data_IF_044244659358
#
_entry.id   IF_044244659358
#
_cell.length_a   1.000
_cell.length_b   1.000
_cell.length_c   1.000
_cell.angle_alpha   90.00
_cell.angle_beta   90.00
_cell.angle_gamma   90.00
#
_symmetry.space_group_name_H-M   'P 1'
#
loop_
_entity.id
_entity.type
_entity.pdbx_description
1 polymer ?
#
# COMPACT_ATOMS: atom_id res chain seq x y z
N UNK A 1 40.36 -24.48 -8.43
CA UNK A 1 40.57 -23.40 -7.59
C UNK A 1 40.80 -21.91 -8.15
N UNK A 2 40.53 -21.57 -9.24
CA UNK A 2 39.95 -20.11 -9.31
C UNK A 2 38.42 -19.70 -9.22
N UNK A 3 37.72 -20.57 -9.11
CA UNK A 3 36.39 -20.20 -9.14
C UNK A 3 36.11 -20.20 -7.85
N UNK A 4 36.65 -20.05 -6.36
CA UNK A 4 36.39 -20.14 -5.18
C UNK A 4 36.80 -18.83 -4.29
N UNK A 5 37.90 -18.39 -4.72
CA UNK A 5 38.32 -16.89 -5.09
C UNK A 5 37.43 -15.94 -5.44
N UNK A 6 36.52 -15.98 -6.59
CA UNK A 6 35.53 -14.98 -7.07
C UNK A 6 34.34 -14.60 -6.20
N UNK A 7 34.31 -16.17 -5.50
CA UNK A 7 32.87 -15.76 -4.70
C UNK A 7 32.86 -15.22 -2.99
N UNK A 8 34.20 -14.98 -2.98
CA UNK A 8 34.24 -14.22 -1.75
C UNK A 8 34.86 -12.69 -1.99
N UNK A 9 35.22 -12.38 -3.18
CA UNK A 9 35.29 -11.00 -3.34
C UNK A 9 33.93 -10.50 -4.14
N UNK A 10 33.30 -11.00 -4.54
CA UNK A 10 31.94 -10.79 -4.93
C UNK A 10 31.08 -10.56 -3.62
N UNK A 11 31.19 -11.85 -2.18
CA UNK A 11 30.18 -11.61 -0.99
C UNK A 11 31.06 -9.88 -0.31
N UNK A 12 32.12 -9.86 -0.27
CA UNK A 12 33.19 -8.71 0.17
C UNK A 12 32.33 -7.28 -0.32
N UNK A 13 32.34 -7.26 -2.12
CA UNK A 13 31.63 -6.13 -2.40
C UNK A 13 30.21 -5.88 -2.52
N UNK A 14 29.69 -6.99 -2.35
CA UNK A 14 27.92 -6.82 -1.81
C UNK A 14 27.46 -6.64 -0.39
N UNK A 15 28.50 -6.67 0.23
CA UNK A 15 28.67 -6.32 2.05
C UNK A 15 28.76 -4.97 1.91
N UNK A 16 29.58 -4.20 1.30
CA UNK A 16 30.25 -2.74 1.43
C UNK A 16 29.45 -1.84 0.29
N UNK A 17 28.75 -2.51 -0.43
CA UNK A 17 27.40 -1.46 -1.42
C UNK A 17 25.78 -1.51 -0.81
N UNK A 18 25.62 -2.86 -0.18
CA UNK A 18 24.42 -3.09 0.75
C UNK A 18 24.67 -2.01 1.69
N UNK A 19 25.46 -1.66 2.48
CA UNK A 19 26.26 -0.51 3.37
C UNK A 19 25.82 0.93 2.63
N UNK A 20 26.35 1.05 1.27
CA UNK A 20 26.03 2.47 0.77
C UNK A 20 24.17 2.92 0.23
N UNK A 21 23.71 1.41 -0.24
CA UNK A 21 22.04 1.99 -0.33
C UNK A 21 21.39 1.92 1.03
N UNK A 22 21.53 0.78 2.07
CA UNK A 22 21.02 1.11 3.28
C UNK A 22 21.56 2.99 3.94
N UNK A 23 22.67 3.10 3.56
CA UNK A 23 23.06 4.50 3.72
C UNK A 23 22.75 5.29 3.03
N UNK A 24 21.69 5.53 1.55
CA UNK A 24 21.20 6.66 1.10
C UNK A 24 19.85 6.57 1.36
N UNK A 25 19.27 5.25 1.66
CA UNK A 25 17.75 5.55 2.47
C UNK A 25 17.86 5.75 3.50
N UNK A 26 18.82 5.49 4.54
CA UNK A 26 19.15 5.89 5.80
C UNK A 26 19.95 7.21 5.83
N UNK A 27 20.10 8.08 5.03
CA UNK A 27 20.55 9.38 4.74
C UNK A 27 19.45 10.36 4.12
N UNK A 28 18.37 10.00 3.44
CA UNK A 28 17.47 10.56 3.22
C UNK A 28 16.40 10.31 4.73
N UNK A 29 16.52 9.11 5.01
CA UNK A 29 16.00 8.98 6.36
C UNK A 29 16.39 9.76 7.87
N UNK A 30 17.78 9.94 7.50
CA UNK A 30 18.18 10.75 8.48
C UNK A 30 18.23 12.25 8.87
N UNK A 31 17.18 13.03 7.53
CA UNK A 31 17.56 13.89 7.59
C UNK A 31 15.63 14.02 7.72
N UNK A 32 15.04 13.28 7.97
CA UNK A 32 13.38 13.44 8.43
C UNK A 32 13.19 13.87 9.90
N UNK A 33 12.51 14.92 9.96
CA UNK A 33 12.52 15.29 11.60
C UNK A 33 12.45 14.67 12.96
N UNK A 34 13.12 14.87 13.69
CA UNK A 34 12.42 13.80 14.98
C UNK A 34 10.92 13.91 15.35
N UNK A 35 10.69 12.50 15.78
CA UNK A 35 9.00 12.21 15.70
C UNK A 35 9.06 13.09 17.19
N UNK A 36 7.52 14.60 17.22
CA UNK A 36 6.88 15.22 18.18
C UNK A 36 6.04 14.28 19.34
N UNK A 37 5.70 14.54 20.17
CA UNK A 37 4.91 14.09 21.32
C UNK A 37 3.83 14.46 20.40
N UNK A 38 2.49 12.86 20.54
CA UNK A 38 1.19 13.76 19.83
C UNK A 38 0.81 14.12 21.42
N UNK A 39 0.28 15.50 21.07
CA UNK A 39 -0.30 16.57 22.24
C UNK A 39 -1.78 15.38 22.71
N UNK A 40 -2.10 15.73 23.88
CA UNK A 40 -3.56 15.50 24.14
C UNK A 40 -4.80 16.42 23.48
N UNK A 41 -4.26 17.87 23.22
CA UNK A 41 -5.30 18.79 22.35
C UNK A 41 -4.51 19.26 21.14
N UNK A 42 -4.72 19.59 19.92
CA UNK A 42 -3.46 20.08 19.06
C UNK A 42 -3.42 21.70 19.35
N UNK A 43 -2.78 22.60 19.37
CA UNK A 43 -3.10 24.10 19.56
C UNK A 43 -3.89 24.99 18.10
N UNK A 44 -4.37 25.55 18.73
CA UNK A 44 -5.53 26.42 17.39
C UNK A 44 -4.38 26.92 16.21
N UNK A 45 -5.43 26.45 15.12
CA UNK A 45 -4.40 27.33 13.70
C UNK A 45 -4.48 28.63 13.97
N UNK A 46 -3.16 28.97 13.64
CA UNK A 46 -2.78 30.13 13.44
C UNK A 46 -3.61 30.99 12.88
N UNK A 47 -4.43 32.12 13.28
CA UNK A 47 -5.37 32.77 12.55
C UNK A 47 -4.78 33.62 11.62
N UNK A 48 -3.77 33.81 11.33
CA UNK A 48 -2.85 34.41 9.81
C UNK A 48 -2.50 33.45 8.87
N UNK A 49 -3.16 32.13 9.21
CA UNK A 49 -2.71 30.96 8.06
C UNK A 49 -3.62 31.52 7.49
N UNK A 50 -3.48 31.50 6.28
CA UNK A 50 -4.41 31.64 4.81
C UNK A 50 -4.49 29.65 4.30
N UNK A 51 -5.66 29.57 4.66
CA UNK A 51 -5.79 28.33 4.31
C UNK A 51 -5.12 28.31 2.81
N UNK A 52 -6.52 29.16 2.08
CA UNK A 52 -7.14 29.12 0.40
C UNK A 52 -5.24 29.10 0.08
N UNK A 53 -4.23 29.43 0.28
CA UNK A 53 -2.90 30.06 -0.01
C UNK A 53 -2.20 28.75 0.47
N UNK A 54 -2.94 28.25 0.70
CA UNK A 54 -1.95 26.84 0.41
C UNK A 54 -1.62 26.00 -0.25
N UNK A 55 -0.06 25.72 -0.71
CA UNK A 55 0.17 25.41 -2.28
C UNK A 55 0.96 23.85 -1.73
N UNK A 56 0.83 23.03 -3.04
CA UNK A 56 2.05 22.57 -3.10
C UNK A 56 2.37 22.35 -4.88
N UNK A 57 3.80 22.22 -4.84
CA UNK A 57 4.21 22.42 -5.96
C UNK A 57 3.90 21.48 -6.50
N UNK A 58 4.13 21.57 -8.07
CA UNK A 58 4.09 20.39 -9.46
C UNK A 58 5.07 19.26 -8.80
N UNK A 59 4.60 17.61 -8.75
CA UNK A 59 5.80 16.68 -8.46
C UNK A 59 5.41 15.74 -9.56
N UNK A 60 6.54 15.45 -10.44
CA UNK A 60 6.44 14.62 -11.10
C UNK A 60 5.36 14.86 -12.52
N UNK A 61 4.21 13.56 -12.61
CA UNK A 61 3.36 14.12 -13.54
C UNK A 61 2.00 14.85 -12.46
N UNK A 62 2.14 15.36 -11.50
CA UNK A 62 0.71 15.66 -10.63
C UNK A 62 1.14 17.37 -10.69
N UNK A 63 -0.31 17.49 -11.02
CA UNK A 63 0.19 19.11 -10.95
C UNK A 63 0.37 19.91 -9.90
N UNK A 64 0.76 21.25 -10.08
CA UNK A 64 0.94 21.74 -8.55
C UNK A 64 -0.81 22.23 -7.83
N UNK A 65 -1.17 22.21 -6.79
CA UNK A 65 -2.52 22.11 -5.81
C UNK A 65 -1.65 23.22 -5.24
N UNK A 66 -3.64 24.23 -5.06
CA UNK A 66 -3.77 25.58 -4.09
C UNK A 66 -5.03 25.22 -3.75
N UNK A 67 -5.21 24.93 -2.56
CA UNK A 67 -6.32 24.65 -1.33
C UNK A 67 -7.72 25.20 -1.97
N UNK A 68 -7.00 26.93 -2.50
CA UNK A 68 -8.13 27.46 -2.79
C UNK A 68 -9.16 27.28 -3.98
N UNK A 69 -8.01 26.24 -4.84
CA UNK A 69 -8.91 25.81 -6.36
C UNK A 69 -9.84 24.63 -5.89
N UNK A 70 -9.71 24.46 -4.89
CA UNK A 70 -10.65 23.28 -4.42
C UNK A 70 -11.94 23.59 -3.65
N UNK A 71 -12.50 25.21 -3.77
CA UNK A 71 -13.50 25.94 -3.40
C UNK A 71 -14.46 25.10 -3.84
N UNK A 72 -15.85 24.92 -2.57
CA UNK A 72 -16.71 23.93 -3.47
C UNK A 72 -16.65 22.89 -3.28
N UNK A 73 -15.86 21.71 -3.31
CA UNK A 73 -15.37 20.35 -2.64
C UNK A 73 -14.73 20.45 -1.21
N UNK A 74 -15.15 19.17 -0.53
CA UNK A 74 -14.99 18.61 0.62
C UNK A 74 -13.62 18.29 0.41
N UNK A 75 -12.66 18.68 1.04
CA UNK A 75 -10.95 18.01 1.12
C UNK A 75 -11.10 17.34 2.02
N UNK A 76 -9.99 15.94 1.14
CA UNK A 76 -8.84 15.40 3.00
C UNK A 76 -7.74 15.50 2.26
N UNK A 77 -7.34 16.23 3.44
CA UNK A 77 -5.50 15.34 3.26
C UNK A 77 -4.95 14.56 4.14
N UNK A 78 -4.11 13.58 3.77
CA UNK A 78 -3.61 12.55 4.70
C UNK A 78 -1.98 13.20 4.88
N UNK A 79 -1.43 13.76 6.26
CA UNK A 79 -0.55 14.59 5.96
C UNK A 79 0.44 12.38 6.49
N UNK A 80 1.13 12.40 6.09
CA UNK A 80 2.40 11.17 6.18
C UNK A 80 3.86 11.46 6.84
N UNK A 81 3.82 11.48 7.91
CA UNK A 81 5.24 11.33 8.73
C UNK A 81 5.85 9.94 8.98
N UNK A 82 6.96 10.10 9.19
CA UNK A 82 8.36 8.74 9.32
C UNK A 82 7.31 7.78 10.48
N UNK A 83 6.69 7.91 11.44
CA UNK A 83 5.73 7.35 12.12
C UNK A 83 4.72 6.40 11.23
N UNK A 84 3.87 7.27 10.49
CA UNK A 84 2.92 6.56 9.83
C UNK A 84 3.93 6.08 8.72
N UNK A 85 5.08 5.93 8.12
CA UNK A 85 5.11 5.41 7.20
C UNK A 85 5.76 3.58 7.83
N UNK A 86 6.42 3.87 8.66
CA UNK A 86 7.48 2.57 9.28
C UNK A 86 6.63 1.76 10.29
N UNK A 87 5.58 2.68 11.34
CA UNK A 87 5.02 2.29 13.00
C UNK A 87 4.00 1.53 12.74
N UNK A 88 3.40 0.89 11.89
CA UNK A 88 1.75 0.71 11.27
C UNK A 88 0.88 1.81 11.87
N UNK A 89 1.11 3.54 12.26
CA UNK A 89 -0.03 4.64 12.56
C UNK A 89 -0.56 4.53 11.23
N UNK A 90 -2.07 4.33 11.40
CA UNK A 90 -3.06 4.90 10.25
C UNK A 90 -3.36 3.77 9.51
N UNK A 91 -3.44 2.93 10.01
CA UNK A 91 -3.41 1.21 9.18
C UNK A 91 -5.30 1.19 8.97
N UNK A 92 -5.79 1.81 10.19
CA UNK A 92 -7.25 2.07 10.19
C UNK A 92 -8.35 2.52 9.54
N UNK A 93 -7.56 3.64 9.29
CA UNK A 93 -7.65 4.85 8.22
C UNK A 93 -7.24 4.85 6.45
N UNK A 94 -6.37 3.96 6.29
CA UNK A 94 -6.07 3.40 5.23
C UNK A 94 -7.20 2.15 4.78
N UNK A 95 -7.60 1.62 5.37
CA UNK A 95 -8.23 0.67 5.47
C UNK A 95 -9.38 1.17 4.76
N UNK A 96 -10.06 2.21 6.00
CA UNK A 96 -11.27 2.28 5.66
C UNK A 96 -11.22 3.62 3.86
N UNK A 97 -10.55 4.07 3.84
CA UNK A 97 -10.01 4.81 2.99
C UNK A 97 -9.74 4.46 1.66
N UNK A 98 -9.07 3.05 1.72
CA UNK A 98 -9.09 1.89 0.69
C UNK A 98 -10.78 1.38 0.54
N UNK A 99 -11.55 1.37 1.01
CA UNK A 99 -12.91 0.51 1.17
C UNK A 99 -13.68 1.53 0.19
N UNK A 100 -13.93 2.69 0.85
CA UNK A 100 -14.74 3.79 0.53
C UNK A 100 -15.14 4.45 -0.89
N UNK A 101 -16.24 4.23 -0.86
CA UNK A 101 -16.42 5.22 -2.42
C UNK A 101 -16.82 6.52 -1.77
N UNK A 102 -16.22 7.80 -2.80
CA UNK A 102 -16.33 9.10 -2.64
C UNK A 102 -17.49 9.70 -3.19
N UNK A 103 -17.69 10.37 -3.30
CA UNK A 103 -18.59 11.49 -3.82
C UNK A 103 -17.89 12.31 -4.93
N UNK A 104 -18.33 12.09 -6.08
CA UNK A 104 -17.19 13.24 -7.20
C UNK A 104 -16.77 14.66 -6.68
N UNK A 105 -17.81 15.12 -5.79
CA UNK A 105 -17.30 16.37 -5.27
C UNK A 105 -16.18 16.82 -3.77
N UNK A 106 -15.61 15.30 -3.45
CA UNK A 106 -14.79 15.01 -2.21
C UNK A 106 -13.24 14.56 -2.93
N UNK A 107 -12.45 15.51 -2.50
CA UNK A 107 -10.93 15.64 -2.87
C UNK A 107 -9.94 14.96 -1.89
N UNK A 108 -9.74 13.98 -2.54
CA UNK A 108 -8.57 13.64 -1.40
C UNK A 108 -6.85 13.36 -1.92
N UNK A 109 -5.93 13.85 -1.40
CA UNK A 109 -4.59 13.40 -1.26
C UNK A 109 -3.53 13.33 -0.49
N UNK A 110 -2.75 12.49 -0.23
CA UNK A 110 -1.53 12.39 0.51
C UNK A 110 -0.55 13.51 0.31
N UNK A 111 0.42 13.90 1.60
CA UNK A 111 1.22 14.51 1.66
C UNK A 111 2.56 14.02 2.45
N UNK A 112 3.32 13.69 1.79
CA UNK A 112 4.76 13.18 2.52
C UNK A 112 5.37 14.29 3.41
N UNK A 113 5.40 14.53 4.86
CA UNK A 113 5.90 15.54 5.38
C UNK A 113 7.67 15.06 5.26
N UNK A 114 8.41 16.18 4.73
CA UNK A 114 9.50 15.86 4.63
C UNK A 114 10.40 17.54 5.06
N UNK A 115 11.78 17.29 5.65
CA UNK A 115 12.45 18.26 5.60
C UNK A 115 12.78 18.95 4.84
N UNK A 116 12.88 20.56 5.29
CA UNK A 116 13.78 21.34 4.34
C UNK A 116 14.60 21.50 3.24
N UNK A 117 15.75 20.29 4.49
CA UNK A 117 17.27 19.99 3.83
C UNK A 117 16.81 18.91 2.20
N UNK A 118 15.77 18.23 3.00
CA UNK A 118 15.20 17.09 1.67
C UNK A 118 15.35 17.35 0.30
N UNK A 119 14.77 19.40 -0.41
CA UNK A 119 14.57 19.65 -0.90
C UNK A 119 15.88 19.48 -1.91
N UNK A 120 16.93 19.22 -1.69
CA UNK A 120 18.16 19.15 -2.08
C UNK A 120 18.26 17.96 -2.74
N UNK A 121 17.23 16.59 -2.28
CA UNK A 121 17.65 15.31 -2.91
C UNK A 121 15.83 15.50 -3.33
N UNK A 122 15.15 16.79 -3.92
CA UNK A 122 13.71 16.26 -4.73
C UNK A 122 13.64 15.11 -5.73
N UNK A 123 14.79 15.62 -6.64
CA UNK A 123 14.95 14.41 -7.89
C UNK A 123 14.92 12.75 -7.67
N UNK A 124 15.86 12.90 -6.81
CA UNK A 124 15.95 11.51 -6.12
C UNK A 124 15.11 10.89 -5.57
N UNK A 125 14.14 11.86 -4.83
CA UNK A 125 13.33 11.36 -3.85
C UNK A 125 11.54 11.20 -4.81
N UNK A 126 12.31 11.46 -5.97
CA UNK A 126 11.15 11.39 -7.00
C UNK A 126 11.60 10.24 -8.12
N UNK A 127 12.12 10.16 -8.26
CA UNK A 127 12.88 8.97 -9.15
C UNK A 127 12.87 7.47 -8.27
N UNK A 128 13.02 7.99 -7.28
CA UNK A 128 13.45 6.33 -6.57
C UNK A 128 12.48 6.05 -5.39
N UNK A 129 11.84 6.91 -5.09
CA UNK A 129 10.09 6.91 -3.76
C UNK A 129 9.19 7.15 -4.37
N UNK A 130 8.80 8.15 -4.85
CA UNK A 130 7.64 8.39 -4.69
C UNK A 130 7.06 8.20 -6.29
N UNK A 131 7.27 8.28 -7.90
CA UNK A 131 7.51 8.02 -8.67
C UNK A 131 6.88 6.56 -8.84
N UNK A 132 7.91 5.76 -7.86
CA UNK A 132 7.50 4.29 -8.22
C UNK A 132 6.07 4.04 -7.89
N UNK A 133 5.99 4.60 -6.49
CA UNK A 133 4.88 4.33 -4.98
C UNK A 133 3.48 5.24 -5.75
N UNK A 134 3.46 6.01 -7.02
CA UNK A 134 2.12 6.69 -7.57
C UNK A 134 1.33 5.50 -7.60
N UNK A 135 1.77 4.34 -8.62
CA UNK A 135 0.63 3.80 -8.91
C UNK A 135 -0.20 2.88 -7.93
N UNK A 136 1.13 2.48 -6.70
CA UNK A 136 0.84 1.48 -5.89
C UNK A 136 -0.44 2.49 -4.62
N UNK A 137 -0.77 3.89 -4.76
CA UNK A 137 -1.49 4.52 -3.83
C UNK A 137 -3.03 4.49 -4.53
N UNK A 138 -3.50 4.89 -3.22
CA UNK A 138 -5.29 4.72 -3.88
C UNK A 138 -5.11 6.73 -4.05
N UNK A 139 -4.50 7.26 -2.99
CA UNK A 139 -4.34 8.56 -3.44
C UNK A 139 -3.44 9.29 -4.06
N UNK A 140 -3.61 10.68 -4.74
CA UNK A 140 -2.31 11.27 -5.32
C UNK A 140 -1.44 11.79 -3.98
N UNK A 141 0.14 11.14 -4.12
CA UNK A 141 1.31 12.09 -3.10
C UNK A 141 2.04 13.16 -3.52
N UNK A 142 1.89 14.25 -2.91
CA UNK A 142 2.73 14.88 -2.51
C UNK A 142 3.82 15.39 -1.69
N UNK A 143 4.86 15.54 -1.77
CA UNK A 143 5.85 16.05 -0.82
C UNK A 143 5.93 17.26 -0.55
N UNK A 144 6.07 17.86 0.67
CA UNK A 144 5.92 19.10 1.40
C UNK A 144 7.28 19.32 2.01
N UNK A 145 8.29 19.95 1.24
CA UNK A 145 9.33 19.85 1.60
C UNK A 145 9.46 21.46 2.63
N UNK A 146 9.67 20.90 3.99
CA UNK A 146 9.44 21.77 5.14
C UNK A 146 8.13 22.00 5.98
N UNK A 147 7.25 20.74 6.07
CA UNK A 147 6.28 20.94 6.29
C UNK A 147 5.35 22.17 6.90
N UNK A 148 5.06 22.77 5.16
CA UNK A 148 4.07 23.67 5.15
C UNK A 148 3.06 23.52 6.01
N UNK A 149 2.61 22.31 5.57
CA UNK A 149 1.08 22.01 5.91
C UNK A 149 1.02 21.34 7.04
N UNK A 150 1.93 20.59 7.38
CA UNK A 150 2.26 20.37 9.47
C UNK A 150 2.28 21.09 9.84
N UNK A 151 2.89 22.49 9.36
CA UNK A 151 2.71 23.66 10.68
C UNK A 151 1.43 24.01 10.38
N UNK A 152 1.19 24.53 9.46
CA UNK A 152 -0.14 25.51 8.82
C UNK A 152 -1.57 24.58 9.85
N UNK A 153 -1.72 23.39 9.97
CA UNK A 153 -2.49 22.82 10.67
C UNK A 153 -2.30 22.49 12.32
N UNK A 154 -1.39 23.01 12.58
CA UNK A 154 -0.79 22.86 13.72
C UNK A 154 -0.59 21.28 14.03
N UNK A 155 -0.13 20.67 13.45
CA UNK A 155 -0.36 18.85 13.48
C UNK A 155 1.54 18.72 14.33
N UNK A 156 1.68 17.69 15.11
CA UNK A 156 3.10 17.22 15.19
C UNK A 156 4.00 16.22 14.57
N UNK A 157 5.45 17.17 13.95
CA UNK A 157 5.96 16.68 12.83
C UNK A 157 6.20 14.68 12.95
N UNK A 158 6.33 13.82 12.07
CA UNK A 158 7.01 12.64 12.16
C UNK A 158 5.84 11.51 12.03
N UNK A 159 4.35 12.03 12.57
CA UNK A 159 2.88 11.36 12.66
C UNK A 159 2.16 11.25 11.46
N UNK A 160 1.24 10.45 11.62
CA UNK A 160 -0.16 10.64 10.82
C UNK A 160 -0.50 11.91 10.66
N UNK A 161 -1.00 12.73 10.46
CA UNK A 161 -2.02 13.56 10.34
C UNK A 161 -3.26 13.94 9.23
N UNK A 162 -4.60 14.12 9.48
CA UNK A 162 -5.49 13.85 8.52
C UNK A 162 -6.20 15.50 9.02
N UNK A 163 -6.96 16.12 7.97
CA UNK A 163 -7.71 17.22 7.82
C UNK A 163 -8.78 17.05 6.93
N UNK A 164 -9.77 17.44 7.31
CA UNK A 164 -10.97 17.64 6.34
C UNK A 164 -11.34 19.28 6.24
N UNK A 165 -11.05 19.78 5.23
CA UNK A 165 -11.89 20.58 5.04
C UNK A 165 -13.32 21.36 4.15
N UNK A 166 -14.41 21.48 4.96
CA UNK A 166 -15.36 21.57 3.70
C UNK A 166 -15.82 22.54 3.23
N UNK A 167 -16.82 22.19 2.23
CA UNK A 167 -17.14 23.17 0.68
C UNK A 167 -16.68 24.15 1.20
N UNK A 168 -17.07 25.05 2.15
CA UNK A 168 -16.87 26.37 2.14
C UNK A 168 -15.12 26.82 2.29
N UNK A 169 -14.58 25.84 2.43
CA UNK A 169 -12.88 25.92 2.76
C UNK A 169 -12.64 26.35 4.31
N UNK A 170 -13.52 25.99 5.02
CA UNK A 170 -13.29 25.73 6.60
C UNK A 170 -12.95 24.26 7.07
N UNK A 171 -11.74 24.44 7.98
CA UNK A 171 -11.34 22.85 8.96
C UNK A 171 -12.71 22.80 9.25
N UNK A 172 -12.92 21.39 8.91
CA UNK A 172 -14.29 20.93 9.71
C UNK A 172 -13.53 19.74 10.79
N UNK A 173 -12.38 19.26 10.38
CA UNK A 173 -11.80 17.93 10.93
C UNK A 173 -10.22 18.09 10.83
N UNK A 174 -9.71 17.88 11.90
CA UNK A 174 -8.29 17.66 12.07
C UNK A 174 -7.62 16.91 13.19
N UNK A 175 -6.69 15.78 13.00
CA UNK A 175 -6.22 14.99 13.87
C UNK A 175 -5.03 14.54 13.72
N UNK A 176 -4.27 14.15 14.91
CA UNK A 176 -2.89 13.56 14.82
C UNK A 176 -2.89 12.18 15.49
N UNK A 177 -1.99 11.24 14.94
CA UNK A 177 -2.51 9.65 15.75
C UNK A 177 -3.27 8.84 14.55
N UNK A 178 -3.10 7.77 15.11
CA UNK A 178 -4.40 6.56 14.75
C UNK A 178 -5.91 7.13 14.74
N UNK A 179 -6.55 6.80 13.94
CA UNK A 179 -8.03 7.35 14.06
C UNK A 179 -8.73 5.65 14.51
N UNK A 180 -9.45 6.07 15.58
CA UNK A 180 -10.45 4.92 16.60
C UNK A 180 -11.94 5.12 15.44
N UNK A 181 -12.74 4.02 16.17
CA UNK A 181 -13.75 3.61 15.59
C UNK A 181 -14.67 5.53 15.10
N UNK A 182 -14.58 5.90 16.16
CA UNK A 182 -15.48 7.37 16.44
C UNK A 182 -15.19 7.82 15.72
N UNK A 183 -13.60 8.19 15.23
CA UNK A 183 -12.93 9.29 14.77
C UNK A 183 -13.00 8.50 13.36
N UNK A 184 -12.94 7.56 12.99
CA UNK A 184 -13.18 7.21 11.65
C UNK A 184 -14.76 6.88 10.88
N UNK A 185 -15.99 6.85 11.58
CA UNK A 185 -17.66 7.31 11.57
C UNK A 185 -17.27 8.52 11.45
N UNK A 186 -16.74 9.44 12.15
CA UNK A 186 -16.78 11.09 11.66
C UNK A 186 -15.93 11.27 10.50
N UNK A 187 -14.98 10.96 10.10
CA UNK A 187 -14.47 11.32 8.41
C UNK A 187 -15.19 10.59 7.95
N UNK A 188 -15.58 9.20 8.35
CA UNK A 188 -16.63 8.85 6.80
C UNK A 188 -18.08 9.41 6.71
N UNK A 189 -18.78 10.10 7.81
CA UNK A 189 -19.92 10.87 7.60
C UNK A 189 -19.41 12.38 6.92
N UNK A 190 -18.47 13.08 6.98
CA UNK A 190 -17.53 14.74 6.58
C UNK A 190 -17.36 14.19 5.39
N UNK A 191 -16.79 13.16 5.11
CA UNK A 191 -16.68 12.81 3.24
C UNK A 191 -17.60 12.29 2.75
N UNK A 192 -18.92 12.39 3.63
CA UNK A 192 -19.92 11.46 2.81
C UNK A 192 -19.85 9.83 2.36
N UNK A 193 -18.86 9.47 2.65
CA UNK A 193 -18.33 7.69 2.00
C UNK A 193 -19.27 7.44 2.67
N UNK A 194 -19.52 6.08 1.83
CA UNK A 194 -20.21 5.11 1.25
C UNK A 194 -19.14 3.48 1.62
N UNK A 195 -19.62 2.40 1.86
CA UNK A 195 -19.32 1.41 1.76
C UNK A 195 -19.26 0.61 0.31
N UNK A 196 -18.25 -0.07 -0.30
CA UNK A 196 -19.19 -0.06 -1.73
C UNK A 196 -20.28 -1.78 -1.26
N UNK A 197 -21.38 -0.99 -2.61
CA UNK A 197 -22.50 -2.29 -2.40
C UNK A 197 -21.99 -3.92 -2.51
N UNK A 198 -22.40 -4.83 -1.91
CA UNK A 198 -21.72 -6.18 -1.96
C UNK A 198 -21.73 -6.58 -3.55
N UNK A 199 -20.61 -7.29 -3.44
CA UNK A 199 -20.53 -7.61 -5.43
C UNK A 199 -21.72 -8.67 -5.66
N UNK A 200 -21.71 -8.47 -6.91
CA UNK A 200 -22.18 -9.75 -7.99
C UNK A 200 -22.04 -11.15 -7.26
N UNK A 201 -23.29 -12.19 -7.90
CA UNK A 201 -22.79 -13.48 -7.57
C UNK A 201 -21.76 -13.92 -7.90
N UNK A 202 -21.41 -14.80 -7.60
CA UNK A 202 -19.87 -15.30 -8.67
C UNK A 202 -20.85 -16.46 -9.61
N UNK A 203 -19.54 -16.36 -10.76
CA UNK A 203 -20.24 -17.19 -11.76
C UNK A 203 -20.30 -19.01 -11.30
N UNK A 204 -21.12 -19.17 -11.88
CA UNK A 204 -20.21 -21.00 -11.40
C UNK A 204 -18.97 -21.44 -12.28
N UNK A 205 -18.38 -21.69 -11.29
CA UNK A 205 -16.77 -22.34 -11.89
C UNK A 205 -16.92 -23.83 -11.35
N UNK A 206 -15.42 -24.14 -11.72
CA UNK A 206 -14.89 -25.05 -11.41
C UNK A 206 -13.69 -24.99 -11.60
N UNK A 207 -12.44 -25.59 -10.73
CA UNK A 207 -11.05 -25.22 -10.74
C UNK A 207 -10.39 -26.00 -9.69
N UNK A 208 -9.65 -27.39 -10.29
CA UNK A 208 -9.34 -28.45 -9.49
C UNK A 208 -10.63 -29.62 -8.59
N UNK A 209 -10.15 -28.59 -7.39
CA UNK A 209 -11.18 -28.93 -6.31
C UNK A 209 -12.03 -27.97 -5.66
N UNK A 210 -11.69 -26.72 -6.19
CA UNK A 210 -12.83 -25.67 -5.86
C UNK A 210 -13.81 -25.53 -6.89
N UNK A 211 -15.30 -25.22 -6.35
CA UNK A 211 -16.06 -25.12 -7.31
C UNK A 211 -17.21 -24.62 -6.41
N UNK A 212 -17.79 -23.68 -7.02
CA UNK A 212 -19.30 -22.74 -6.40
C UNK A 212 -19.87 -23.48 -4.91
N UNK A 213 -20.25 -24.99 -4.97
CA UNK A 213 -20.07 -25.35 -3.65
C UNK A 213 -19.43 -25.19 -2.79
N UNK A 214 -18.56 -25.52 -2.78
CA UNK A 214 -17.23 -25.85 -2.02
C UNK A 214 -16.85 -24.97 -1.80
N UNK A 215 -17.51 -23.13 -1.96
CA UNK A 215 -17.12 -21.97 -1.90
C UNK A 215 -18.07 -21.31 -0.58
N UNK A 216 -19.44 -22.23 -0.96
CA UNK A 216 -20.84 -22.07 0.07
C UNK A 216 -20.45 -21.90 1.79
N UNK A 217 -20.46 -20.56 2.26
CA UNK A 217 -20.14 -20.19 3.68
C UNK A 217 -19.05 -20.09 4.30
N UNK A 218 -17.76 -19.78 3.32
CA UNK A 218 -16.46 -19.96 3.25
C UNK A 218 -15.96 -18.77 2.44
N UNK A 219 -14.90 -17.72 2.60
CA UNK A 219 -14.09 -17.00 1.86
C UNK A 219 -13.47 -18.14 0.64
N UNK A 220 -13.29 -17.83 -0.80
CA UNK A 220 -12.37 -18.16 -1.52
C UNK A 220 -11.72 -17.53 -2.70
N UNK A 221 -10.29 -17.91 -2.46
CA UNK A 221 -9.61 -17.43 -3.05
C UNK A 221 -9.02 -18.01 -4.54
N UNK A 222 -9.44 -17.53 -5.83
CA UNK A 222 -9.08 -17.52 -7.24
C UNK A 222 -7.18 -16.68 -7.49
N UNK A 223 -6.33 -17.42 -7.62
CA UNK A 223 -5.28 -16.94 -8.29
C UNK A 223 -4.65 -17.70 -9.47
N UNK A 224 -4.89 -16.29 -10.68
CA UNK A 224 -4.26 -16.67 -12.22
C UNK A 224 -3.04 -15.97 -12.17
N UNK A 225 -1.92 -17.05 -12.40
CA UNK A 225 -0.87 -16.70 -13.22
C UNK A 225 -0.80 -16.20 -14.36
N UNK A 226 -0.40 -15.37 -15.15
CA UNK A 226 0.39 -15.18 -17.03
C UNK A 226 1.33 -15.99 -17.09
N UNK A 227 2.30 -16.55 -16.28
CA UNK A 227 3.91 -16.77 -16.58
C UNK A 227 3.78 -17.99 -15.94
N UNK A 228 4.58 -18.73 -15.89
CA UNK A 228 5.55 -20.17 -15.16
C UNK A 228 5.95 -18.83 -13.95
N UNK A 229 6.14 -18.91 -12.56
CA UNK A 229 6.63 -18.10 -11.62
C UNK A 229 7.82 -19.35 -10.95
N UNK A 230 9.20 -18.53 -11.10
CA UNK A 230 9.79 -19.69 -10.52
C UNK A 230 9.97 -18.93 -9.00
N UNK A 231 10.58 -19.86 -8.02
CA UNK A 231 11.06 -19.25 -6.32
C UNK A 231 12.15 -17.95 -6.21
N UNK A 232 12.71 -18.36 -7.04
CA UNK A 232 14.08 -17.43 -7.80
C UNK A 232 13.96 -16.00 -8.07
N UNK A 233 12.15 -16.24 -8.36
CA UNK A 233 11.95 -14.61 -9.26
C UNK A 233 11.17 -13.83 -8.19
N UNK A 234 10.42 -14.71 -6.58
CA UNK A 234 9.45 -13.95 -5.94
C UNK A 234 10.77 -13.33 -4.66
N UNK A 235 10.87 -12.07 -4.52
CA UNK A 235 11.32 -11.24 -3.83
C UNK A 235 10.98 -11.69 -2.49
N UNK A 236 12.03 -11.31 -1.60
CA UNK A 236 11.33 -11.27 0.27
C UNK A 236 11.07 -12.79 0.74
N UNK A 237 11.62 -13.64 -0.03
CA UNK A 237 11.33 -15.31 0.19
C UNK A 237 13.23 -15.29 1.33
N UNK A 238 12.87 -15.59 2.32
CA UNK A 238 14.40 -16.19 3.29
C UNK A 238 15.43 -16.87 2.78
N UNK A 239 15.09 -18.10 1.61
CA UNK A 239 15.84 -18.89 1.17
C UNK A 239 15.29 -18.98 -0.51
N UNK A 240 16.30 -18.77 -1.08
CA UNK A 240 15.92 -19.33 -2.59
C UNK A 240 14.74 -17.95 -3.53
N UNK A 241 14.92 -16.92 -2.64
CA UNK A 241 14.17 -16.14 -3.21
C UNK A 241 14.97 -15.00 -4.47
N UNK A 242 14.03 -14.01 -4.88
CA UNK A 242 15.01 -13.02 -5.65
C UNK A 242 15.69 -12.29 -5.04
N UNK A 243 16.79 -12.30 -5.47
CA UNK A 243 18.00 -11.14 -4.54
C UNK A 243 18.49 -10.26 -5.67
N UNK A 244 18.34 -9.09 -5.18
CA UNK A 244 18.20 -7.97 -6.16
C UNK A 244 18.19 -6.81 -5.51
N UNK A 245 18.73 -5.64 -5.67
CA UNK A 245 18.95 -3.93 -4.82
C UNK A 245 17.37 -3.73 -5.36
N UNK A 246 16.85 -2.39 -4.64
CA UNK A 246 15.66 -2.07 -4.28
C UNK A 246 15.10 -1.91 -5.32
N UNK A 247 15.49 -0.95 -6.62
CA UNK A 247 15.25 -0.70 -7.38
C UNK A 247 15.01 -2.07 -8.86
N UNK A 248 15.64 -3.36 -8.82
CA UNK A 248 15.47 -4.17 -9.06
C UNK A 248 13.88 -4.89 -8.62
N UNK A 249 14.02 -5.04 -7.20
CA UNK A 249 12.83 -5.30 -6.53
C UNK A 249 12.00 -4.89 -6.81
N UNK A 250 11.42 -3.44 -7.32
CA UNK A 250 10.47 -2.66 -7.59
C UNK A 250 10.00 -3.10 -9.16
N UNK A 251 11.06 -3.29 -9.82
CA UNK A 251 10.75 -3.73 -11.23
C UNK A 251 10.29 -5.68 -11.30
N UNK A 252 10.75 -5.67 -10.19
CA UNK A 252 10.00 -7.73 -10.71
C UNK A 252 8.76 -7.89 -9.90
N UNK A 253 8.20 -7.05 -8.86
CA UNK A 253 6.69 -6.77 -7.95
C UNK A 253 6.24 -5.89 -9.29
N UNK A 254 6.75 -5.07 -10.10
CA UNK A 254 6.10 -4.87 -11.38
C UNK A 254 5.00 -5.46 -12.17
N UNK A 255 5.82 -6.92 -12.17
CA UNK A 255 5.35 -8.14 -12.93
C UNK A 255 4.11 -8.83 -12.57
N UNK A 256 2.71 -9.06 -13.31
CA UNK A 256 1.86 -9.08 -12.03
C UNK A 256 1.70 -10.61 -11.37
N UNK A 257 2.23 -11.40 -12.42
CA UNK A 257 2.64 -13.05 -11.39
C UNK A 257 3.32 -13.24 -10.50
N UNK A 258 4.56 -12.85 -10.47
CA UNK A 258 5.54 -12.36 -9.42
C UNK A 258 4.67 -12.10 -8.21
N UNK A 259 3.69 -11.01 -8.47
CA UNK A 259 3.56 -10.06 -7.55
C UNK A 259 1.85 -10.73 -6.49
N UNK A 260 1.34 -11.58 -7.44
CA UNK A 260 0.36 -12.56 -6.94
C UNK A 260 1.13 -13.72 -6.28
N UNK A 261 2.57 -14.21 -6.30
CA UNK A 261 3.42 -14.92 -5.96
C UNK A 261 4.14 -14.81 -4.99
N UNK A 262 4.36 -13.57 -4.96
CA UNK A 262 5.31 -12.49 -3.13
C UNK A 262 3.98 -12.64 -2.44
N UNK A 263 2.69 -12.43 -2.33
CA UNK A 263 1.68 -12.00 -1.69
C UNK A 263 1.21 -13.11 -1.08
N UNK A 264 1.21 -14.43 -1.74
CA UNK A 264 0.81 -15.89 -0.95
C UNK A 264 2.12 -16.29 -0.54
N UNK A 265 3.53 -16.54 -1.23
CA UNK A 265 4.63 -17.29 -0.63
C UNK A 265 5.11 -16.29 0.77
N UNK A 266 4.69 -14.74 0.68
CA UNK A 266 5.47 -13.81 1.59
C UNK A 266 4.94 -13.07 2.26
N UNK A 267 3.88 -12.50 2.22
CA UNK A 267 3.10 -11.93 3.11
C UNK A 267 1.41 -12.11 4.11
N UNK A 268 0.99 -12.95 3.08
CA UNK A 268 0.11 -13.84 3.48
C UNK A 268 0.61 -15.55 4.25
N UNK A 269 0.53 -15.58 5.41
CA UNK A 269 1.06 -16.52 6.51
C UNK A 269 0.02 -17.52 6.64
N UNK A 270 0.62 -18.85 6.87
CA UNK A 270 -0.30 -19.72 6.39
C UNK A 270 -1.30 -20.04 7.32
N UNK A 271 -1.15 -19.53 8.67
CA UNK A 271 -2.28 -19.82 9.75
C UNK A 271 -3.65 -18.21 9.30
N UNK A 272 -3.24 -17.60 8.54
CA UNK A 272 -4.14 -16.22 8.15
C UNK A 272 -4.86 -16.98 7.10
N UNK A 273 -4.33 -17.90 5.73
CA UNK A 273 -5.05 -18.51 5.02
C UNK A 273 -5.92 -19.96 5.64
N UNK A 274 -5.69 -20.35 6.53
CA UNK A 274 -6.30 -21.30 7.31
C UNK A 274 -8.00 -21.00 7.35
N UNK A 275 -8.70 -22.16 6.82
CA UNK A 275 -10.21 -21.54 6.55
C UNK A 275 -10.40 -20.88 5.29
N UNK A 276 -9.45 -20.30 4.68
CA UNK A 276 -9.65 -19.58 3.02
C UNK A 276 -9.71 -20.87 2.40
N UNK A 277 -10.25 -21.51 1.14
CA UNK A 277 -10.72 -22.19 0.45
C UNK A 277 -9.92 -21.02 -0.79
N UNK A 278 -8.50 -22.07 -1.31
CA UNK A 278 -7.70 -21.02 -2.42
C UNK A 278 -7.41 -22.26 -3.50
N UNK A 279 -6.86 -22.15 -4.41
CA UNK A 279 -6.68 -22.31 -6.02
C UNK A 279 -5.69 -21.35 -6.65
N UNK A 280 -4.73 -22.09 -7.02
CA UNK A 280 -3.72 -20.89 -8.12
C UNK A 280 -3.40 -21.68 -9.16
N UNK A 281 -4.49 -21.35 -10.56
CA UNK A 281 -4.40 -21.73 -11.70
C UNK A 281 -3.09 -20.67 -12.13
N UNK A 282 -2.17 -22.31 -13.01
CA UNK A 282 -0.94 -21.83 -13.70
C UNK A 282 0.29 -22.86 -12.95
N UNK A 283 1.46 -22.40 -13.28
CA UNK A 283 2.63 -22.87 -13.53
C UNK A 283 3.85 -22.38 -12.00
N UNK A 284 4.08 -23.30 -10.80
CA UNK A 284 5.06 -22.70 -10.10
C UNK A 284 6.55 -23.69 -10.05
N UNK A 285 7.49 -23.04 -9.91
CA UNK A 285 8.57 -24.06 -9.83
C UNK A 285 9.35 -23.45 -8.55
N UNK A 286 10.00 -24.72 -7.38
CA UNK A 286 9.84 -24.38 -6.60
C UNK A 286 9.34 -23.66 -5.31
N UNK A 287 8.41 -23.29 -5.16
CA UNK A 287 7.38 -22.96 -4.40
C UNK A 287 6.24 -23.34 -4.26
N UNK A 288 5.73 -23.69 -2.74
CA UNK A 288 3.84 -23.64 -2.81
C UNK A 288 3.14 -23.53 -1.68
N UNK A 289 2.18 -23.39 -1.97
CA UNK A 289 0.81 -22.81 -0.83
C UNK A 289 0.85 -23.52 0.17
N UNK A 290 0.69 -23.64 1.37
CA UNK A 290 0.35 -24.48 2.16
C UNK A 290 -1.21 -24.90 2.25
N UNK A 291 -2.08 -25.60 1.91
CA UNK A 291 -3.09 -26.02 1.99
C UNK A 291 -3.92 -25.49 0.64
N UNK A 292 -3.53 -24.83 -0.35
CA UNK A 292 -3.26 -23.90 -1.56
C UNK A 292 -3.21 -25.11 -3.10
N UNK A 293 -3.73 -25.98 -3.67
CA UNK A 293 -3.29 -26.55 -4.54
C UNK A 293 -3.12 -26.00 -6.31
N UNK A 294 -1.89 -25.80 -6.70
CA UNK A 294 -1.94 -25.37 -8.26
C UNK A 294 -2.33 -26.24 -8.91
N UNK A 295 -3.13 -25.93 -10.40
CA UNK A 295 -3.92 -27.06 -10.89
C UNK A 295 -3.43 -25.65 -12.24
N UNK A 296 -3.48 -26.95 -13.51
CA UNK A 296 -3.35 -26.31 -15.21
C UNK A 296 -4.20 -25.11 -15.74
N UNK A 297 -3.95 -24.92 -16.39
CA UNK A 297 -4.84 -23.72 -17.15
C UNK A 297 -6.07 -23.89 -16.98
N UNK A 298 -7.14 -23.03 -16.99
CA UNK A 298 -8.25 -22.67 -16.61
C UNK A 298 -9.16 -21.58 -17.17
N UNK A 299 -8.85 -21.87 -19.03
CA UNK A 299 -9.54 -20.72 -19.44
C UNK A 299 -11.14 -20.51 -19.57
N UNK A 300 -12.14 -21.43 -18.89
CA UNK A 300 -13.16 -21.29 -18.76
C UNK A 300 -13.10 -20.19 -17.68
N UNK A 301 -12.82 -20.58 -16.38
CA UNK A 301 -12.78 -20.00 -15.41
C UNK A 301 -12.32 -18.47 -15.60
N UNK A 302 -11.48 -18.49 -15.67
CA UNK A 302 -10.45 -16.75 -16.56
C UNK A 302 -11.95 -16.20 -17.42
N UNK A 303 -12.55 -16.82 -18.38
CA UNK A 303 -13.21 -16.24 -19.11
C UNK A 303 -14.82 -15.57 -18.04
N UNK A 304 -15.10 -16.48 -17.00
CA UNK A 304 -16.11 -16.54 -16.24
C UNK A 304 -15.75 -15.04 -15.55
N UNK A 305 -14.81 -15.23 -15.05
CA UNK A 305 -14.45 -14.02 -14.10
C UNK A 305 -14.06 -12.88 -15.04
N UNK A 306 -13.80 -12.73 -16.12
CA UNK A 306 -13.27 -11.44 -16.72
C UNK A 306 -11.36 -11.43 -16.61
N UNK A 307 -10.95 -12.38 -15.98
CA UNK A 307 -9.42 -12.25 -16.58
C UNK A 307 -8.74 -12.77 -17.57
N UNK A 308 -7.87 -11.11 -17.94
CA UNK A 308 -7.30 -11.68 -19.03
C UNK A 308 -5.76 -11.34 -18.17
N UNK A 309 -4.66 -12.67 -18.51
CA UNK A 309 -3.46 -12.30 -18.02
C UNK A 309 -3.83 -13.03 -16.32
N UNK A 310 -2.80 -12.28 -15.39
CA UNK A 310 -2.62 -12.72 -14.50
C UNK A 310 -3.45 -12.11 -13.62
N UNK A 311 -4.29 -12.47 -12.75
CA UNK A 311 -5.56 -11.94 -11.39
C UNK A 311 -5.53 -12.52 -10.39
N UNK A 312 -6.40 -12.01 -9.67
CA UNK A 312 -7.31 -12.05 -8.26
C UNK A 312 -8.45 -12.02 -7.88
N UNK A 313 -9.40 -13.20 -7.64
CA UNK A 313 -10.63 -13.24 -7.21
C UNK A 313 -11.17 -13.96 -5.94
N UNK A 314 -11.71 -12.44 -4.78
CA UNK A 314 -12.24 -13.26 -3.62
C UNK A 314 -13.63 -13.36 -3.87
N UNK A 315 -13.82 -14.51 -3.67
CA UNK A 315 -15.51 -15.12 -3.12
C UNK A 315 -15.47 -15.07 -1.98
N UNK A 316 -16.69 -13.93 -1.36
CA UNK A 316 -17.17 -14.04 0.07
C UNK A 316 -17.89 -15.59 0.30
N UNK A 317 -17.54 -15.07 1.94
CA UNK A 317 -18.82 -16.44 2.56
C UNK A 317 -20.61 -16.60 1.52
N UNK A 318 -21.05 -15.63 1.38
CA UNK A 318 -22.24 -15.68 0.39
C UNK A 318 -22.24 -16.02 -0.82
N UNK A 319 -21.09 -16.56 -1.76
CA UNK A 319 -20.75 -16.94 -3.11
C UNK A 319 -20.80 -15.68 -3.92
N UNK A 320 -20.52 -14.22 -3.15
CA UNK A 320 -20.08 -13.37 -4.45
C UNK A 320 -18.89 -13.04 -4.88
N UNK A 321 -18.86 -12.20 -6.03
CA UNK A 321 -17.49 -11.54 -6.05
C UNK A 321 -16.94 -10.46 -5.47
N UNK A 322 -16.57 -10.69 -4.08
CA UNK A 322 -16.03 -9.49 -2.91
C UNK A 322 -14.74 -8.87 -3.77
N UNK A 323 -13.95 -9.00 -4.29
CA UNK A 323 -12.78 -8.30 -5.02
C UNK A 323 -12.73 -9.40 -6.68
N UNK A 324 -12.03 -8.41 -7.62
CA UNK A 324 -12.00 -8.86 -8.75
C UNK A 324 -10.82 -7.93 -9.59
N UNK A 325 -9.40 -8.42 -9.73
CA UNK A 325 -8.57 -7.50 -10.42
C UNK A 325 -7.86 -8.23 -11.49
N UNK A 326 -7.36 -7.49 -12.37
CA UNK A 326 -7.07 -8.46 -13.66
C UNK A 326 -5.32 -7.54 -13.48
N UNK A 327 -4.22 -8.15 -13.97
CA UNK A 327 -3.25 -7.67 -14.44
C UNK A 327 -2.47 -7.23 -13.39
N UNK A 328 -1.34 -6.47 -13.00
CA UNK A 328 -1.31 -5.72 -12.29
C UNK A 328 -1.85 -5.32 -11.00
N UNK A 329 -1.98 -5.71 -9.86
CA UNK A 329 -2.72 -5.55 -8.64
C UNK A 329 -1.77 -4.05 -8.11
N UNK A 330 -2.47 -3.02 -7.36
CA UNK A 330 -1.44 -1.75 -6.63
C UNK A 330 -0.98 -2.04 -5.47
N UNK A 331 -0.69 -2.45 -4.37
CA UNK A 331 -0.54 -2.25 -3.16
C UNK A 331 -1.96 -1.98 -2.77
N UNK A 332 -2.34 -0.33 -2.47
CA UNK A 332 -3.90 -0.22 -1.83
C UNK A 332 -4.59 -1.23 -2.13
N UNK A 333 -4.79 -1.90 -3.29
CA UNK A 333 -6.03 -2.94 -3.61
C UNK A 333 -5.66 -4.22 -3.03
N UNK A 334 -4.47 -4.57 -3.25
CA UNK A 334 -4.05 -5.68 -2.06
C UNK A 334 -4.34 -5.81 -0.87
N UNK A 335 -3.83 -4.26 -0.50
CA UNK A 335 -4.44 -3.71 1.15
C UNK A 335 -5.87 -4.15 1.63
N UNK A 336 -6.73 -4.17 0.33
CA UNK A 336 -8.41 -4.16 0.15
C UNK A 336 -8.50 -5.47 0.29
N UNK A 337 -7.79 -6.37 -0.73
CA UNK A 337 -8.05 -7.59 -1.12
C UNK A 337 -7.69 -8.18 0.59
N UNK A 338 -6.57 -8.53 1.42
CA UNK A 338 -6.27 -8.89 2.48
C UNK A 338 -7.68 -8.38 3.72
N UNK A 339 -7.81 -6.43 3.96
CA UNK A 339 -9.41 -6.76 4.82
C UNK A 339 -10.24 -7.31 4.72
N UNK A 340 -10.64 -8.18 3.28
CA UNK A 340 -11.93 -8.41 2.68
C UNK A 340 -11.59 -9.98 3.33
N UNK A 341 -10.37 -10.47 3.52
CA UNK A 341 -10.22 -11.75 3.79
C UNK A 341 -10.06 -11.71 5.44
N UNK A 342 -9.83 -10.51 5.80
CA UNK A 342 -9.29 -10.81 7.21
C UNK A 342 -8.42 -10.84 7.64
N UNK A 343 -7.32 -11.11 6.47
CA UNK A 343 -5.41 -10.92 6.99
C UNK A 343 -5.74 -9.86 7.50
N UNK A 344 -4.16 -9.91 8.34
CA UNK A 344 -3.65 -8.79 9.05
C UNK A 344 -2.41 -8.53 8.26
N UNK A 345 -2.08 -7.79 7.27
CA UNK A 345 -1.13 -7.38 6.31
C UNK A 345 -0.08 -7.69 7.68
N UNK A 346 1.68 -8.40 7.24
CA UNK A 346 3.11 -7.75 7.37
C UNK A 346 3.31 -6.77 7.31
N UNK A 347 3.41 -6.61 8.84
CA UNK A 347 4.17 -4.62 8.94
C UNK A 347 5.26 -5.26 8.73
N UNK A 348 6.20 -4.16 7.73
CA UNK A 348 7.21 -3.81 7.60
C UNK A 348 8.27 -4.04 8.99
N UNK A 349 8.75 -5.03 8.97
CA UNK A 349 9.28 -5.10 10.53
C UNK A 349 10.56 -4.67 10.00
N UNK A 350 11.19 -3.41 10.24
CA UNK A 350 12.39 -2.86 9.98
C UNK A 350 13.01 -3.54 11.47
N UNK A 351 13.66 -4.22 10.48
CA UNK A 351 15.12 -5.56 11.27
C UNK A 351 15.12 -5.02 12.83
N UNK A 352 14.42 -5.92 14.03
CA UNK A 352 14.66 -5.54 15.33
C UNK A 352 15.93 -4.61 15.65
N UNK A 353 15.84 -3.78 16.24
CA UNK A 353 17.36 -3.30 16.44
C UNK A 353 17.65 -4.17 18.11
N UNK A 354 18.68 -5.12 17.57
CA UNK A 354 19.21 -5.50 18.52
C UNK A 354 19.26 -4.39 19.22
N UNK A 355 18.92 -4.84 20.95
CA UNK A 355 18.64 -4.00 22.10
C UNK A 355 19.84 -4.94 22.35
N UNK A 356 21.12 -3.72 22.55
CA UNK A 356 22.54 -4.48 23.12
C UNK A 356 22.79 -2.43 23.91
#
# INVERSE_FOLDING_TARGET
MAAWTKRKILKLAAGIVGVVVLGLGAVVWSMWPEVDDIPAQLDEINPEVSIAELELDAQGPVPALRLGDLQGKTVFIMIEGKESMTGGEGKLLRRALHRWTLPADVVGFSVGDAPAGAMIMKGKIESDFVGPMRDELKLPIYVDFGGKFTDAFSLPKGHLGFVVIDAKGEVALRHAGDADEATLAEIKSLLRAEEPPPGPPAPKFAIGELDSDSCAGRFCVLVFLDTKVARAEIPGLEDGGFDGEMQAVFEQIKKPSIRLARILAADWEPEQRAGIGGVIVGEAEGWEVEGWAFVPEAAEARAAFGIDGAGLVIIDDQGRVAFSEAGRVPFWKLSLAADVLGIEAKEFRGRKRDDK
#
